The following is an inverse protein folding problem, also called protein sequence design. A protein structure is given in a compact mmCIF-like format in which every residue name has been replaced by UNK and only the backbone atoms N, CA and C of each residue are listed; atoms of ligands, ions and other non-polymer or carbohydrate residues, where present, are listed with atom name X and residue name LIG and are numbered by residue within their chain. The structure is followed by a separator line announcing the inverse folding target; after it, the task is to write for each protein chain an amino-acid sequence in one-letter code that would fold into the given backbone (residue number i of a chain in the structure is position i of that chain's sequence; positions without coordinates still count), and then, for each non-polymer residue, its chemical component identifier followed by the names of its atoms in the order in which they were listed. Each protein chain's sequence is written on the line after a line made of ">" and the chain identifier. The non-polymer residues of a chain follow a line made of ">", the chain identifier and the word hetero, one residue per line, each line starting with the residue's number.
data_IF_340179043068
#
_entry.id   IF_340179043068
#
_cell.length_a   1.000
_cell.length_b   1.000
_cell.length_c   1.000
_cell.angle_alpha   90.00
_cell.angle_beta   90.00
_cell.angle_gamma   90.00
#
_symmetry.space_group_name_H-M   'P 1'
#
loop_
_entity.id
_entity.type
_entity.pdbx_description
1 polymer ?
#
# COMPACT_ATOMS: atom_id res chain seq x y z
N UNK A 1 12.73 -5.52 -1.94
CA UNK A 1 12.57 -5.13 -3.02
C UNK A 1 10.84 -5.22 -2.70
N UNK A 2 9.83 -4.14 -3.17
CA UNK A 2 8.42 -4.63 -3.29
C UNK A 2 7.77 -6.32 -3.85
N UNK A 3 6.82 -5.98 -3.42
CA UNK A 3 6.49 -7.21 -3.90
C UNK A 3 4.94 -7.20 -3.86
N UNK A 4 3.62 -8.10 -4.79
CA UNK A 4 2.06 -8.25 -4.55
C UNK A 4 2.22 -9.56 -3.31
N UNK A 5 1.41 -8.76 -2.88
CA UNK A 5 0.80 -9.46 -1.19
C UNK A 5 -0.65 -9.78 -1.48
N UNK A 6 -0.17 -11.75 -1.89
CA UNK A 6 -1.27 -12.67 -2.25
C UNK A 6 -2.58 -12.03 -0.62
N UNK A 7 -3.59 -12.30 -0.27
CA UNK A 7 -4.35 -12.36 0.42
C UNK A 7 -5.31 -13.11 -0.11
N UNK A 8 -6.20 -13.28 1.06
CA UNK A 8 -7.89 -14.07 0.69
C UNK A 8 -9.24 -13.49 0.70
N UNK A 9 -9.07 -11.80 0.45
CA UNK A 9 -10.19 -11.22 0.50
C UNK A 9 -10.16 -10.19 -1.06
N UNK A 10 -8.90 -10.83 -2.22
CA UNK A 10 -8.61 -10.62 -2.97
C UNK A 10 -8.60 -8.44 -3.43
N UNK A 11 -8.17 -8.41 -2.14
CA UNK A 11 -7.27 -6.99 -2.42
C UNK A 11 -6.26 -6.81 -3.04
N UNK A 12 -5.82 -6.04 -3.95
CA UNK A 12 -4.61 -5.58 -4.87
C UNK A 12 -3.62 -4.66 -4.01
N UNK A 13 -2.84 -5.28 -3.27
CA UNK A 13 -2.01 -4.82 -2.23
C UNK A 13 -0.65 -4.94 -2.47
N UNK A 14 0.15 -4.30 -2.21
CA UNK A 14 1.94 -4.04 -2.72
C UNK A 14 2.51 -4.18 -1.45
N UNK A 15 3.51 -5.11 -0.44
CA UNK A 15 4.35 -4.99 0.67
C UNK A 15 5.16 -4.26 0.13
N UNK A 16 5.29 -3.30 0.96
CA UNK A 16 6.75 -2.16 0.72
C UNK A 16 7.39 -1.68 1.72
N UNK A 17 8.34 -1.43 1.57
CA UNK A 17 8.95 -1.21 3.51
C UNK A 17 8.93 0.44 3.26
N UNK A 18 9.30 1.08 4.44
CA UNK A 18 9.14 2.91 4.18
C UNK A 18 10.68 3.26 3.19
N UNK A 19 11.66 2.76 3.54
CA UNK A 19 12.47 3.06 2.70
C UNK A 19 12.56 2.58 1.02
N UNK A 20 11.43 1.44 0.71
CA UNK A 20 11.28 1.59 -0.86
C UNK A 20 10.34 2.59 -1.45
N UNK A 21 9.30 3.30 -0.14
CA UNK A 21 8.30 4.33 -0.30
C UNK A 21 9.30 5.55 -0.61
N UNK A 22 9.75 5.84 0.64
CA UNK A 22 11.02 7.04 -0.10
C UNK A 22 12.07 7.17 -1.41
N UNK A 23 12.37 5.99 -1.40
CA UNK A 23 13.01 5.95 -2.57
C UNK A 23 12.29 6.22 -3.68
N UNK A 24 11.14 5.56 -4.19
CA UNK A 24 10.15 5.71 -4.96
C UNK A 24 9.74 7.20 -5.20
N UNK A 25 8.75 7.66 -3.98
CA UNK A 25 8.36 8.82 -4.06
C UNK A 25 8.79 9.91 -3.36
N UNK A 26 9.81 10.36 -2.63
CA UNK A 26 10.30 11.78 -1.86
C UNK A 26 10.63 12.92 -2.84
N UNK A 27 11.02 12.53 -4.15
CA UNK A 27 10.41 13.75 -4.92
C UNK A 27 9.22 14.54 -5.30
N UNK A 28 8.32 13.54 -5.13
CA UNK A 28 6.80 13.67 -5.29
C UNK A 28 6.23 13.69 -3.67
N UNK A 29 7.25 14.69 -2.71
CA UNK A 29 6.54 14.36 -1.17
C UNK A 29 6.32 13.72 -0.30
N UNK A 30 6.79 12.05 -0.70
CA UNK A 30 6.73 10.80 0.38
C UNK A 30 7.16 11.36 1.55
N UNK A 31 7.22 11.40 2.72
CA UNK A 31 8.06 11.37 4.17
C UNK A 31 7.95 9.77 4.72
N UNK A 32 8.13 9.06 3.98
CA UNK A 32 7.72 7.72 4.88
C UNK A 32 6.98 7.58 6.49
N UNK A 33 5.91 8.15 6.42
CA UNK A 33 4.86 7.70 7.59
C UNK A 33 3.76 7.36 7.08
N UNK A 34 3.01 6.43 7.79
CA UNK A 34 1.83 5.62 7.94
C UNK A 34 1.17 6.29 7.73
N UNK A 35 0.39 6.34 6.69
CA UNK A 35 -1.24 6.87 6.27
C UNK A 35 -2.46 6.78 7.09
N UNK A 36 -2.58 6.11 8.32
CA UNK A 36 -3.59 5.88 9.35
C UNK A 36 -3.02 6.02 10.45
N UNK A 37 -1.87 6.19 10.90
CA UNK A 37 -1.59 6.46 12.21
C UNK A 37 -0.70 7.37 12.24
N UNK A 38 0.14 8.14 11.10
CA UNK A 38 0.99 8.83 11.20
C UNK A 38 2.74 8.89 11.77
N UNK A 39 2.67 7.72 12.41
CA UNK A 39 4.31 6.72 12.81
C UNK A 39 4.67 7.05 11.45
N UNK A 40 6.23 7.25 12.10
CA UNK A 40 7.67 7.02 11.28
C UNK A 40 8.13 5.95 11.54
N UNK A 41 7.98 5.70 12.68
CA UNK A 41 8.77 4.61 13.33
C UNK A 41 8.14 2.89 13.14
N UNK A 42 8.25 2.85 11.74
CA UNK A 42 7.46 1.29 10.39
C UNK A 42 8.85 1.17 9.63
N UNK A 43 9.35 0.04 9.72
CA UNK A 43 9.96 -0.29 8.80
C UNK A 43 9.26 -1.29 7.38
N UNK A 44 8.38 -2.10 7.71
CA UNK A 44 7.61 -2.63 7.31
C UNK A 44 6.30 -1.87 6.63
N UNK A 45 5.70 -1.93 5.48
CA UNK A 45 4.35 -1.69 5.70
C UNK A 45 3.53 -2.16 3.97
N UNK A 46 2.72 -1.60 3.94
CA UNK A 46 1.55 -2.30 2.88
C UNK A 46 0.87 -1.03 2.07
N UNK A 47 1.22 -0.80 0.73
CA UNK A 47 0.36 -0.12 0.05
C UNK A 47 -1.22 -1.24 -0.31
N UNK A 48 -2.34 -0.07 -0.26
CA UNK A 48 -3.58 -0.81 -0.40
C UNK A 48 -4.17 0.21 -1.17
N UNK A 49 -4.16 -0.35 -2.71
CA UNK A 49 -4.54 0.34 -3.60
C UNK A 49 -5.82 0.74 -3.95
N UNK A 50 -6.96 0.13 -2.93
CA UNK A 50 -8.04 0.41 -3.17
C UNK A 50 -8.62 2.20 -2.26
N UNK A 51 -7.46 2.17 -1.35
CA UNK A 51 -7.44 3.65 -0.62
C UNK A 51 -6.55 4.61 -1.14
N UNK A 52 -5.28 3.66 -1.92
CA UNK A 52 -4.74 4.70 -2.35
C UNK A 52 -3.32 5.36 -1.09
N UNK A 53 -3.46 4.27 -0.08
CA UNK A 53 -2.42 4.44 1.03
C UNK A 53 -1.86 3.45 1.84
N UNK A 54 -0.37 3.81 2.03
CA UNK A 54 0.35 3.61 2.15
C UNK A 54 0.40 3.25 4.11
N UNK A 55 -0.03 1.67 4.90
CA UNK A 55 0.20 1.38 6.14
C UNK A 55 1.23 1.06 6.88
N UNK A 56 1.28 1.18 7.85
CA UNK A 56 2.63 0.21 8.52
C UNK A 56 1.96 -1.07 9.08
N UNK A 57 2.68 -2.37 9.03
CA UNK A 57 2.18 -3.79 9.37
C UNK A 57 0.81 -3.85 10.12
N UNK A 58 1.01 -2.59 11.42
CA UNK A 58 0.04 -2.54 12.15
C UNK A 58 -1.47 -2.53 11.85
N UNK A 59 -1.39 -1.57 11.19
CA UNK A 59 -2.74 -0.47 10.42
C UNK A 59 -3.08 -1.64 9.93
N UNK A 60 -2.15 -2.06 8.50
CA UNK A 60 -2.61 -3.06 7.76
C UNK A 60 -3.43 -3.84 8.04
N UNK A 61 -2.87 -4.82 9.16
CA UNK A 61 -3.54 -5.86 9.84
C UNK A 61 -5.19 -5.42 10.57
N UNK A 62 -5.16 -4.48 11.33
CA UNK A 62 -6.43 -3.87 11.76
C UNK A 62 -7.41 -3.56 10.88
N UNK A 63 -7.02 -2.53 9.63
CA UNK A 63 -8.28 -2.68 8.68
C UNK A 63 -8.33 -4.07 7.66
N UNK A 64 -7.57 -4.90 7.68
CA UNK A 64 -7.65 -5.80 7.07
C UNK A 64 -8.67 -6.67 7.84
N UNK A 65 -8.58 -7.10 8.98
CA UNK A 65 -9.28 -7.60 9.63
C UNK A 65 -11.24 -7.57 9.47
N UNK A 66 -11.68 -6.30 9.25
CA UNK A 66 -12.44 -5.41 8.75
C UNK A 66 -13.10 -5.64 7.90
N UNK A 67 -11.96 -5.13 6.83
CA UNK A 67 -12.19 -4.55 5.39
C UNK A 67 -12.86 -5.35 4.55
N UNK A 68 -13.93 -4.89 3.54
CA UNK A 68 -14.70 -5.48 2.99
C UNK A 68 -14.50 -5.26 1.61
N UNK A 69 -14.36 -6.07 0.15
CA UNK A 69 -14.27 -5.61 -0.71
C UNK A 69 -15.33 -5.31 -1.36
N UNK A 70 -15.56 -4.20 -2.43
CA UNK A 70 -16.95 -3.74 -3.43
C UNK A 70 -16.94 -3.66 -4.39
N UNK A 71 -17.28 -4.03 -5.58
CA UNK A 71 -17.03 -4.14 -6.67
C UNK A 71 -17.07 -2.54 -7.42
N UNK A 72 -17.48 -1.62 -7.14
CA UNK A 72 -17.62 -0.15 -7.32
C UNK A 72 -16.19 0.51 -7.04
N UNK A 73 -15.63 -0.52 -6.58
CA UNK A 73 -14.10 0.22 -6.18
C UNK A 73 -13.24 -0.57 -7.29
N UNK A 74 -13.31 -1.93 -8.08
CA UNK A 74 -12.61 -2.25 -8.47
C UNK A 74 -11.75 -1.40 -9.31
N UNK A 75 -12.22 -0.29 -10.51
CA UNK A 75 -11.49 0.19 -11.32
C UNK A 75 -10.76 1.21 -10.92
N UNK A 76 -10.56 1.52 -9.59
CA UNK A 76 -10.31 2.81 -8.90
C UNK A 76 -8.81 1.19 -8.46
N UNK A 77 -8.97 0.31 -7.44
CA UNK A 77 -7.91 -0.22 -7.06
C UNK A 77 -7.06 -0.82 -8.43
N UNK A 78 -7.99 -0.99 -9.37
CA UNK A 78 -6.73 -1.25 -10.86
C UNK A 78 -6.05 -0.38 -10.80
N UNK A 79 -6.61 0.64 -11.29
CA UNK A 79 -5.84 2.26 -11.54
C UNK A 79 -4.56 2.11 -10.64
N UNK A 80 -4.83 2.20 -9.60
CA UNK A 80 -3.96 2.85 -8.65
C UNK A 80 -2.96 1.38 -8.09
N UNK A 81 -3.21 0.24 -8.31
CA UNK A 81 -2.60 -0.97 -8.57
C UNK A 81 -1.45 -0.95 -9.80
N UNK A 82 -1.99 -0.87 -10.60
CA UNK A 82 -0.88 -0.54 -11.56
C UNK A 82 0.03 0.62 -12.22
N UNK A 83 -0.33 1.70 -11.35
CA UNK A 83 0.45 2.62 -11.26
C UNK A 83 1.45 2.49 -10.26
N UNK A 84 1.47 2.12 -9.39
CA UNK A 84 2.27 1.75 -7.97
C UNK A 84 3.12 0.77 -8.28
N UNK A 85 2.58 -0.41 -9.27
CA UNK A 85 3.36 -1.34 -9.22
C UNK A 85 4.54 -0.94 -10.08
N UNK A 86 4.39 -0.29 -11.55
CA UNK A 86 4.93 0.68 -12.07
C UNK A 86 5.88 1.42 -11.32
N UNK A 87 5.44 2.46 -10.56
CA UNK A 87 6.48 3.18 -9.56
C UNK A 87 7.53 2.28 -8.64
N UNK A 88 7.30 1.04 -7.74
CA UNK A 88 7.69 0.71 -7.37
C UNK A 88 8.38 -0.77 -7.74
N UNK A 89 8.94 -0.21 -9.13
CA UNK A 89 8.84 -1.87 -9.97
C UNK A 89 8.82 -3.04 -9.74
N UNK A 90 7.57 -3.57 -9.17
CA UNK A 90 6.82 -4.73 -9.12
C UNK A 90 6.43 -5.70 -10.04
N UNK A 91 7.05 -6.74 -10.37
CA UNK A 91 6.75 -7.59 -11.45
C UNK A 91 5.63 -8.10 -10.98
#
# INVERSE_FOLDING_TARGET
>A
MAKVFNNKKGFKVIQVTRGEMLCALSEYGCIGICDNCGSSDCKEGFYIAVLNSWFCSKCFYEWYAGATRYKEDEKFENDKFELYKSVLNVR
#
